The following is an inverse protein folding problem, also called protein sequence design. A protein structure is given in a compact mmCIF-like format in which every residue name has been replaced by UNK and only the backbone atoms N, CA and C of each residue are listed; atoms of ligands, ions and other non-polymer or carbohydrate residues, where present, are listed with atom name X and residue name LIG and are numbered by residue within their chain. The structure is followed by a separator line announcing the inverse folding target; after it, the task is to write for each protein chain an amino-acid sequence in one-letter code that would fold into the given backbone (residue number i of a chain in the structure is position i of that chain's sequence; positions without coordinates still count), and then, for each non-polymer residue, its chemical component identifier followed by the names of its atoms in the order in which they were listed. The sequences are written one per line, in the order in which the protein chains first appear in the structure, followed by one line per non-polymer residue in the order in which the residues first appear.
data_IF_768172360538
#
_entry.id   IF_768172360538
#
_cell.length_a   1.000
_cell.length_b   1.000
_cell.length_c   1.000
_cell.angle_alpha   90.00
_cell.angle_beta   90.00
_cell.angle_gamma   90.00
#
_symmetry.space_group_name_H-M   'P 1'
#
loop_
_entity.id
_entity.type
_entity.pdbx_description
1 polymer ?
#
# COMPACT_ATOMS: atom_id res chain seq x y z
N UNK A 1 3.72 9.21 -4.88
CA UNK A 1 4.83 8.69 -4.60
C UNK A 1 5.30 7.33 -5.26
N UNK A 2 6.39 7.07 -5.79
CA UNK A 2 6.97 5.93 -6.12
C UNK A 2 7.28 4.75 -5.41
N UNK A 3 7.24 3.51 -4.52
CA UNK A 3 7.83 2.99 -3.60
C UNK A 3 8.10 1.62 -4.02
N UNK A 4 8.99 0.58 -3.35
CA UNK A 4 9.56 -0.70 -3.61
C UNK A 4 8.52 -1.36 -2.44
N UNK A 5 7.59 -2.02 -3.45
CA UNK A 5 6.65 -3.12 -2.05
C UNK A 5 7.61 -4.13 -1.44
N UNK A 6 7.35 -4.13 0.01
CA UNK A 6 8.10 -4.85 1.27
C UNK A 6 7.09 -6.04 0.88
N UNK A 7 6.78 -7.15 0.10
CA UNK A 7 5.63 -8.21 0.22
C UNK A 7 4.94 -8.63 -0.74
N UNK A 8 4.31 -9.55 -0.82
CA UNK A 8 3.62 -9.93 -1.80
C UNK A 8 2.23 -9.45 -1.79
N UNK A 9 1.16 -9.05 -2.60
CA UNK A 9 0.16 -8.59 -2.60
C UNK A 9 -0.78 -9.02 -3.40
N UNK A 10 -1.99 -9.72 -2.95
CA UNK A 10 -3.03 -10.39 -4.16
C UNK A 10 -4.03 -9.25 -3.98
N UNK A 11 -4.49 -9.04 -5.36
CA UNK A 11 -5.81 -8.00 -5.42
C UNK A 11 -6.59 -8.97 -6.77
N UNK A 12 -7.81 -8.02 -6.80
CA UNK A 12 -8.68 -8.50 -7.65
C UNK A 12 -8.50 -7.87 -9.09
N UNK A 13 -8.43 -8.72 -10.28
CA UNK A 13 -8.03 -8.21 -11.37
C UNK A 13 -9.04 -7.31 -12.32
N UNK A 14 -10.57 -6.99 -11.60
CA UNK A 14 -11.29 -6.58 -12.01
C UNK A 14 -11.87 -5.12 -11.41
N UNK A 15 -10.64 -4.54 -10.63
CA UNK A 15 -11.10 -3.31 -10.00
C UNK A 15 -9.57 -2.55 -9.86
N UNK A 16 -9.27 -1.39 -9.39
CA UNK A 16 -8.09 -0.70 -9.11
C UNK A 16 -8.44 -1.18 -7.71
N UNK A 17 -7.15 -1.71 -6.77
CA UNK A 17 -7.06 -1.83 -5.43
C UNK A 17 -6.78 -0.52 -4.74
N UNK A 18 -6.87 -0.27 -3.48
CA UNK A 18 -5.87 1.04 -2.77
C UNK A 18 -6.34 0.12 -0.98
N UNK A 19 -4.76 -0.41 -1.02
CA UNK A 19 -4.58 -1.11 0.25
C UNK A 19 -3.90 -0.17 1.28
N UNK A 20 -4.46 -0.42 2.53
CA UNK A 20 -3.80 0.35 3.40
C UNK A 20 -2.15 -0.27 3.91
N UNK A 21 -1.20 0.73 3.94
CA UNK A 21 -0.19 0.58 3.96
C UNK A 21 0.99 1.59 4.56
N UNK A 22 1.98 1.02 5.33
CA UNK A 22 2.98 1.86 6.30
C UNK A 22 4.25 2.35 4.65
N UNK A 23 4.14 3.64 4.52
CA UNK A 23 5.05 3.76 3.59
C UNK A 23 6.29 4.54 4.74
N UNK A 24 7.65 3.87 4.41
CA UNK A 24 9.04 4.29 5.26
C UNK A 24 10.42 4.96 4.14
N UNK A 25 11.11 4.85 4.65
CA UNK A 25 12.16 4.89 3.76
C UNK A 25 13.49 4.15 4.62
N UNK A 26 13.68 2.73 3.44
CA UNK A 26 14.78 2.18 3.86
C UNK A 26 16.17 2.41 2.39
N UNK A 27 17.26 2.08 3.25
CA UNK A 27 18.91 2.80 2.31
C UNK A 27 18.07 3.71 1.30
N UNK A 28 17.63 4.90 1.59
CA UNK A 28 17.55 5.96 0.93
C UNK A 28 16.28 5.82 -0.48
N UNK A 29 15.78 4.60 0.01
CA UNK A 29 14.95 4.66 -0.89
C UNK A 29 13.13 4.27 -0.28
N UNK A 30 11.97 4.62 -0.83
CA UNK A 30 10.38 4.36 -0.51
C UNK A 30 10.21 3.47 -0.37
N UNK A 31 9.86 2.60 0.38
CA UNK A 31 9.85 1.18 0.59
C UNK A 31 7.92 1.17 1.42
N UNK A 32 7.22 0.17 0.99
CA UNK A 32 5.45 0.37 1.51
C UNK A 32 5.56 -1.15 1.88
N UNK A 33 5.39 -1.01 2.97
CA UNK A 33 4.09 -2.42 3.23
C UNK A 33 2.94 -2.21 3.45
N UNK A 34 2.30 -3.58 3.09
CA UNK A 34 0.86 -3.44 3.08
C UNK A 34 0.78 -4.20 5.00
N UNK A 35 -0.79 -3.47 5.29
CA UNK A 35 -0.97 -3.04 6.91
C UNK A 35 -1.57 -5.40 6.32
N UNK A 36 -0.99 -6.27 7.81
CA UNK A 36 -1.45 -7.28 7.72
C UNK A 36 -2.69 -7.44 7.93
N UNK A 37 -3.64 -6.30 8.47
CA UNK A 37 -5.07 -7.03 9.12
C UNK A 37 -6.07 -5.82 7.92
N UNK A 38 -6.35 -6.74 6.98
CA UNK A 38 -6.98 -6.28 5.58
C UNK A 38 -8.38 -6.25 5.63
N UNK A 39 -8.70 -7.15 6.70
CA UNK A 39 -10.45 -7.77 7.09
C UNK A 39 -11.03 -6.21 7.41
N UNK A 40 -10.53 -5.91 8.34
CA UNK A 40 -10.91 -4.72 8.76
C UNK A 40 -10.48 -3.30 8.87
N UNK A 41 -11.39 -2.82 7.61
CA UNK A 41 -10.59 -1.70 7.30
C UNK A 41 -10.28 -0.62 8.27
N UNK A 42 -10.54 -0.14 8.91
CA UNK A 42 -10.89 0.74 9.88
C UNK A 42 -9.64 0.28 11.37
N UNK A 43 -9.27 -0.50 11.19
CA UNK A 43 -8.22 -0.92 11.81
C UNK A 43 -6.92 -0.80 11.31
N UNK A 44 -7.14 -1.66 9.93
CA UNK A 44 -5.80 -1.14 8.99
C UNK A 44 -5.37 -0.13 8.69
N UNK A 45 -6.87 1.31 8.46
CA UNK A 45 -6.80 2.72 8.34
C UNK A 45 -5.82 3.31 9.48
N UNK A 46 -6.26 2.64 10.90
CA UNK A 46 -6.00 3.69 11.82
C UNK A 46 -4.25 2.89 11.85
N UNK A 47 -3.58 2.37 11.71
CA UNK A 47 -2.30 1.70 11.91
C UNK A 47 -1.43 2.41 10.60
N UNK A 48 -2.17 2.62 9.25
CA UNK A 48 -1.33 2.78 8.53
C UNK A 48 -1.16 4.58 8.39
N UNK A 49 -0.20 5.20 7.18
CA UNK A 49 -0.01 6.22 7.03
C UNK A 49 0.59 6.42 5.48
N UNK A 50 -0.27 5.50 4.47
CA UNK A 50 -0.31 6.10 3.02
C UNK A 50 -1.57 4.74 2.59
N UNK A 51 -1.79 4.57 1.03
CA UNK A 51 -2.26 3.85 0.45
C UNK A 51 -1.46 3.55 -0.73
N UNK A 52 -1.39 1.87 -0.78
CA UNK A 52 -0.93 1.33 -2.31
C UNK A 52 -1.56 1.89 -3.13
N UNK A 53 -1.69 2.08 -4.37
CA UNK A 53 -2.58 1.92 -5.44
C UNK A 53 -1.64 0.55 -6.63
N UNK A 54 -2.56 -0.67 -6.49
CA UNK A 54 -2.47 -1.42 -7.50
C UNK A 54 -3.75 -1.33 -8.69
N UNK A 55 -3.08 -0.98 -10.13
CA UNK A 55 -3.96 -1.01 -11.29
C UNK A 55 -5.00 -1.99 -11.61
N UNK A 56 -6.19 -1.95 -11.86
CA UNK A 56 -6.81 -2.72 -12.65
C UNK A 56 -6.10 -3.72 -13.47
N UNK A 57 -6.51 -4.89 -13.80
CA UNK A 57 -5.97 -6.04 -14.23
C UNK A 57 -4.52 -7.24 -13.66
N UNK A 58 -3.63 -6.34 -12.85
CA UNK A 58 -2.93 -7.02 -11.82
C UNK A 58 -3.83 -7.57 -10.83
N UNK A 59 -3.25 -9.08 -10.81
CA UNK A 59 -3.93 -9.75 -10.13
C UNK A 59 -3.51 -10.06 -8.98
N UNK A 60 -1.43 -9.98 -9.22
CA UNK A 60 -0.64 -10.20 -7.60
C UNK A 60 0.49 -9.14 -8.35
N UNK A 61 0.99 -8.33 -7.02
CA UNK A 61 1.99 -7.60 -7.10
C UNK A 61 3.06 -8.30 -6.08
N UNK A 62 4.31 -8.27 -6.80
CA UNK A 62 5.39 -8.85 -6.37
C UNK A 62 6.17 -8.07 -5.53
N UNK A 63 6.75 -8.90 -4.02
CA UNK A 63 8.23 -8.03 -4.01
C UNK A 63 8.96 -7.01 -4.63
N UNK A 64 9.54 -6.00 -3.99
CA UNK A 64 10.22 -5.15 -4.72
C UNK A 64 9.82 -4.14 -6.22
N UNK A 65 8.68 -4.55 -6.46
CA UNK A 65 7.96 -4.37 -7.40
C UNK A 65 7.70 -2.58 -7.10
N UNK A 66 8.20 -1.70 -7.72
CA UNK A 66 7.69 -0.56 -8.16
C UNK A 66 6.27 -0.04 -7.93
N UNK A 67 5.84 0.13 -7.22
CA UNK A 67 4.05 0.76 -7.05
C UNK A 67 4.03 2.38 -6.85
N UNK A 68 3.27 2.38 -7.17
CA UNK A 68 2.40 4.23 -7.00
C UNK A 68 1.72 4.22 -5.41
N UNK A 69 1.77 5.46 -4.48
CA UNK A 69 1.75 5.28 -3.29
C UNK A 69 0.80 6.60 -2.89
N UNK A 70 -0.20 6.71 -2.18
CA UNK A 70 -0.67 8.09 -1.65
C UNK A 70 -0.51 7.95 -0.16
N UNK A 71 0.50 9.32 0.05
CA UNK A 71 0.33 9.51 1.63
C UNK A 71 -1.01 9.84 2.51
N UNK A 72 -1.12 9.40 3.40
CA UNK A 72 -2.16 10.03 4.01
C UNK A 72 -2.18 10.91 5.26
N UNK A 73 -2.76 12.38 4.79
CA UNK A 73 -2.80 12.90 5.79
C UNK A 73 -3.67 12.78 7.04
N UNK A 74 -2.95 13.06 8.44
CA UNK A 74 -4.04 13.21 9.64
C UNK A 74 -4.98 14.35 9.48
N UNK A 75 -6.33 14.55 9.12
CA UNK A 75 -6.83 15.48 9.20
C UNK A 75 -6.79 16.19 10.90
N UNK A 76 -6.66 17.23 11.45
CA UNK A 76 -6.19 17.60 12.89
C UNK A 76 -7.78 18.16 12.82
N UNK A 77 -8.31 17.78 14.17
CA UNK A 77 -9.25 17.54 14.38
C UNK A 77 -9.14 19.11 15.16
#
# INVERSE_FOLDING_TARGET
VRALLKGDVDTQVNARSFIPANLDVEDGVYAVRPTADRQHALIASSQSNALLIIPEGVGKAGVDATVDVVVLERRHA
#
